data_IF_507511721368
#
_entry.id   IF_507511721368
#
_cell.length_a   1.000
_cell.length_b   1.000
_cell.length_c   1.000
_cell.angle_alpha   90.00
_cell.angle_beta   90.00
_cell.angle_gamma   90.00
#
_symmetry.space_group_name_H-M   'P 1'
#
loop_
_entity.id
_entity.type
_entity.pdbx_description
1 polymer ?
#
# COMPACT_ATOMS: atom_id res chain seq x y z
N UNK A 1 14.41 -3.04 -12.30
CA UNK A 1 13.51 -2.22 -12.79
C UNK A 1 12.83 -0.79 -12.19
N UNK A 2 13.14 -0.08 -12.82
CA UNK A 2 13.36 1.31 -11.71
C UNK A 2 11.99 1.92 -11.28
N UNK A 3 11.41 2.28 -10.79
CA UNK A 3 10.11 2.66 -10.03
C UNK A 3 10.04 3.81 -9.93
N UNK A 4 9.44 5.08 -10.44
CA UNK A 4 9.43 6.23 -10.16
C UNK A 4 8.72 6.66 -8.72
N UNK A 5 7.67 5.48 -8.27
CA UNK A 5 7.09 5.64 -7.12
C UNK A 5 8.32 5.75 -6.05
N UNK A 6 8.88 4.92 -6.02
CA UNK A 6 10.17 4.47 -5.39
C UNK A 6 11.96 5.64 -5.38
N UNK A 7 11.74 6.76 -6.32
CA UNK A 7 12.36 7.47 -6.48
C UNK A 7 13.17 6.67 -7.57
N UNK A 8 13.45 5.86 -8.60
CA UNK A 8 14.27 5.51 -9.69
C UNK A 8 15.17 4.34 -8.61
N UNK A 9 14.73 3.93 -7.40
CA UNK A 9 15.43 2.95 -6.69
C UNK A 9 14.61 1.29 -7.59
N UNK A 10 15.26 0.38 -7.08
CA UNK A 10 14.80 -1.13 -6.98
C UNK A 10 13.80 -1.01 -5.65
N UNK A 11 12.45 -2.30 -6.12
CA UNK A 11 11.51 -2.40 -4.97
C UNK A 11 12.37 -3.45 -3.93
N UNK A 12 12.51 -3.28 -3.05
CA UNK A 12 12.93 -4.05 -2.22
C UNK A 12 11.92 -5.01 -2.03
N UNK A 13 12.55 -6.33 -2.27
CA UNK A 13 12.15 -7.88 -2.37
C UNK A 13 11.03 -8.06 -1.63
N UNK A 14 10.92 -7.77 -0.46
CA UNK A 14 9.65 -7.72 0.51
C UNK A 14 8.69 -7.55 -0.04
N UNK A 15 8.67 -5.84 -0.83
CA UNK A 15 7.07 -5.46 -1.44
C UNK A 15 7.00 -6.23 -2.49
N UNK A 16 8.30 -6.70 -3.67
CA UNK A 16 7.77 -7.52 -4.67
C UNK A 16 7.08 -8.56 -3.95
N UNK A 17 7.75 -9.55 -3.34
CA UNK A 17 6.71 -11.14 -3.38
C UNK A 17 5.26 -10.94 -2.32
N UNK A 18 5.22 -9.90 -2.03
CA UNK A 18 4.45 -8.95 -1.02
C UNK A 18 2.50 -8.64 -2.53
N UNK A 19 3.33 -7.59 -3.72
CA UNK A 19 2.58 -7.63 -4.25
C UNK A 19 2.57 -8.99 -5.61
N UNK A 20 3.15 -9.51 -5.38
CA UNK A 20 2.53 -11.39 -6.01
C UNK A 20 1.70 -11.60 -5.03
N UNK A 21 1.32 -11.63 -3.51
CA UNK A 21 0.49 -12.31 -3.38
C UNK A 21 -0.79 -11.31 -3.23
N UNK A 22 -0.55 -10.07 -2.87
CA UNK A 22 -1.96 -8.98 -3.67
C UNK A 22 -2.11 -9.20 -5.28
N UNK A 23 -1.63 -9.97 -5.65
CA UNK A 23 -1.91 -9.93 -7.07
C UNK A 23 -2.89 -11.61 -7.32
N UNK A 24 -2.97 -12.14 -6.28
CA UNK A 24 -3.85 -13.28 -6.47
C UNK A 24 -4.84 -13.30 -5.18
N UNK A 25 -4.93 -12.26 -4.57
CA UNK A 25 -6.77 -11.52 -3.93
C UNK A 25 -7.59 -11.09 -4.67
N UNK A 26 -8.96 -11.01 -4.47
CA UNK A 26 -9.68 -10.59 -5.17
C UNK A 26 -9.75 -9.22 -5.26
N UNK A 27 -10.20 -8.56 -6.32
CA UNK A 27 -10.18 -7.43 -6.69
C UNK A 27 -10.84 -6.45 -6.20
N UNK A 28 -11.80 -7.20 -4.68
CA UNK A 28 -12.73 -6.52 -3.96
C UNK A 28 -12.16 -6.62 -2.52
N UNK A 29 -11.09 -7.16 -2.40
CA UNK A 29 -10.62 -7.08 -1.00
C UNK A 29 -9.70 -6.22 -0.92
N UNK A 30 -8.25 -5.92 -2.49
CA UNK A 30 -7.56 -5.16 -2.73
C UNK A 30 -8.40 -3.72 -2.71
N UNK A 31 -9.56 -3.54 -2.91
CA UNK A 31 -10.50 -2.58 -2.68
C UNK A 31 -10.51 -2.02 -1.51
N UNK A 32 -10.97 -2.89 -0.65
CA UNK A 32 -11.41 -2.71 0.43
C UNK A 32 -9.66 -2.52 1.44
N UNK A 33 -8.65 -3.16 1.39
CA UNK A 33 -7.55 -2.86 1.49
C UNK A 33 -6.95 -1.49 1.38
N UNK A 34 -7.02 -0.79 0.34
CA UNK A 34 -6.43 0.36 0.33
C UNK A 34 -7.76 1.29 0.88
N UNK A 35 -8.68 1.00 0.84
CA UNK A 35 -9.94 1.92 1.59
C UNK A 35 -9.42 2.16 3.39
N UNK A 36 -8.98 1.18 3.68
CA UNK A 36 -8.82 1.01 5.31
C UNK A 36 -7.16 1.93 5.64
N UNK A 37 -6.21 1.10 4.28
CA UNK A 37 -4.46 1.78 4.29
C UNK A 37 -4.80 3.66 3.94
N UNK A 38 -5.71 3.57 3.61
CA UNK A 38 -6.04 5.23 2.84
C UNK A 38 -6.19 5.89 4.49
N UNK A 39 -6.88 5.09 5.15
CA UNK A 39 -7.63 5.74 6.52
C UNK A 39 -6.71 5.74 7.53
N UNK A 40 -5.82 4.68 7.87
CA UNK A 40 -4.95 4.65 8.60
C UNK A 40 -3.71 5.69 8.21
N UNK A 41 -2.95 6.20 6.94
CA UNK A 41 -2.48 7.14 6.57
C UNK A 41 -2.92 8.77 6.92
N UNK A 42 -4.46 8.86 7.05
CA UNK A 42 -5.05 10.18 7.38
C UNK A 42 -5.04 10.20 8.58
N UNK A 43 -4.93 9.09 9.70
CA UNK A 43 -4.76 9.04 11.05
C UNK A 43 -6.26 8.71 11.81
N UNK A 44 -7.57 8.16 10.49
CA UNK A 44 -8.35 7.65 11.27
C UNK A 44 -8.02 6.24 11.75
N UNK A 45 -7.00 5.51 11.65
CA UNK A 45 -6.89 4.12 12.45
C UNK A 45 -7.30 2.72 11.67
N UNK A 46 -6.52 1.88 10.89
CA UNK A 46 -6.89 0.56 10.59
C UNK A 46 -7.64 0.05 11.84
N UNK A 47 -9.12 -0.65 11.39
CA UNK A 47 -9.61 -1.90 12.25
C UNK A 47 -8.95 -2.91 11.53
N UNK A 48 -7.72 -3.30 12.23
CA UNK A 48 -7.43 -4.86 11.73
C UNK A 48 -8.58 -5.77 12.24
N UNK A 49 -9.45 -5.75 12.70
CA UNK A 49 -10.31 -6.81 13.45
C UNK A 49 -11.28 -6.90 12.02
N UNK A 50 -11.78 -6.04 11.29
CA UNK A 50 -12.42 -5.65 10.13
C UNK A 50 -11.52 -6.18 9.28
N UNK A 51 -10.64 -5.82 9.05
CA UNK A 51 -9.49 -6.21 7.50
C UNK A 51 -9.60 -7.92 7.84
N UNK A 52 -9.10 -8.32 8.73
CA UNK A 52 -8.78 -9.46 8.84
C UNK A 52 -9.88 -10.36 8.79
N UNK A 53 -11.26 -10.06 9.11
CA UNK A 53 -12.66 -10.69 8.81
C UNK A 53 -13.01 -10.78 7.63
N UNK A 54 -12.46 -9.80 6.70
CA UNK A 54 -12.51 -9.38 4.92
C UNK A 54 -11.83 -10.33 4.48
N UNK A 55 -10.22 -10.61 5.29
CA UNK A 55 -9.26 -11.28 4.21
C UNK A 55 -9.25 -12.51 4.67
N UNK A 56 -9.78 -12.73 5.93
CA UNK A 56 -9.99 -14.34 6.17
C UNK A 56 -10.48 -15.67 5.07
N UNK A 57 -11.76 -15.24 4.67
CA UNK A 57 -12.40 -15.58 3.11
C UNK A 57 -10.34 -16.08 2.09
N UNK A 58 -9.12 -15.46 2.00
CA UNK A 58 -8.67 -15.53 1.37
C UNK A 58 -7.19 -16.18 1.62
N UNK A 59 -7.72 -16.73 3.01
CA UNK A 59 -6.21 -17.53 4.13
C UNK A 59 -4.70 -16.82 4.02
N UNK A 60 -6.07 -15.83 4.06
CA UNK A 60 -4.79 -14.55 4.63
C UNK A 60 -4.54 -14.58 6.58
N UNK A 61 -3.59 -14.95 7.00
CA UNK A 61 -3.32 -14.76 8.65
C UNK A 61 -3.39 -13.48 9.19
N UNK A 62 -3.39 -12.84 10.16
CA UNK A 62 -2.73 -11.61 10.85
C UNK A 62 -1.81 -11.27 10.29
N UNK A 63 -0.25 -11.79 9.92
CA UNK A 63 0.74 -12.01 9.47
C UNK A 63 0.42 -11.17 8.31
N UNK A 64 -0.12 -11.73 7.05
CA UNK A 64 -0.38 -11.50 5.74
C UNK A 64 -0.83 -10.35 5.55
N UNK A 65 -2.09 -10.14 6.64
CA UNK A 65 -3.14 -8.50 6.68
C UNK A 65 -2.37 -7.36 6.73
N UNK A 66 -1.40 -7.52 8.11
CA UNK A 66 -0.22 -6.40 7.96
C UNK A 66 0.87 -6.32 7.42
N UNK A 67 1.17 -7.01 6.73
CA UNK A 67 2.61 -6.97 5.44
C UNK A 67 1.58 -6.38 4.31
N UNK A 68 0.44 -6.97 3.94
CA UNK A 68 0.04 -6.18 3.27
C UNK A 68 -0.90 -4.85 3.40
N UNK A 69 -1.17 -4.28 4.12
CA UNK A 69 -1.26 -3.03 4.69
C UNK A 69 0.07 -2.22 4.77
N UNK A 70 1.27 -2.83 5.19
CA UNK A 70 2.58 -2.16 5.05
C UNK A 70 3.03 -1.94 3.71
N UNK A 71 2.81 -2.57 2.46
CA UNK A 71 3.29 -3.02 1.38
C UNK A 71 2.16 -1.42 0.80
N UNK A 72 1.21 -1.47 0.84
CA UNK A 72 -0.26 -0.93 0.29
C UNK A 72 0.22 0.63 0.88
N UNK A 73 0.48 0.77 2.31
CA UNK A 73 1.02 2.17 3.08
C UNK A 73 1.98 2.61 2.53
N UNK A 74 2.93 1.75 2.08
CA UNK A 74 4.65 1.66 1.96
C UNK A 74 4.18 2.86 0.36
N UNK A 75 3.44 2.31 -0.73
CA UNK A 75 3.25 2.59 -2.25
C UNK A 75 2.78 3.88 -2.23
N UNK A 76 1.53 3.98 -1.22
CA UNK A 76 0.79 5.31 -1.26
C UNK A 76 1.65 6.74 -0.81
N UNK A 77 2.53 6.62 0.22
CA UNK A 77 3.56 6.93 1.20
C UNK A 77 4.19 7.24 -0.14
N UNK A 78 4.88 6.66 -0.64
CA UNK A 78 6.32 7.12 -1.74
C UNK A 78 5.46 7.73 -2.89
N UNK A 79 4.61 6.85 -3.32
CA UNK A 79 3.84 7.69 -4.66
C UNK A 79 3.68 9.21 -4.29
N UNK A 80 3.01 9.70 -2.64
CA UNK A 80 2.82 10.78 -2.82
C UNK A 80 4.15 11.69 -2.36
N UNK A 81 5.19 11.18 -1.71
CA UNK A 81 6.08 11.80 -1.30
C UNK A 81 6.90 12.19 -2.62
N UNK A 82 7.06 11.04 -3.62
CA UNK A 82 7.11 11.43 -5.35
C UNK A 82 6.49 12.05 -5.92
N UNK A 83 5.36 12.85 -5.74
CA UNK A 83 4.26 13.59 -6.36
C UNK A 83 3.78 12.78 -7.83
N UNK A 84 3.77 11.20 -7.25
CA UNK A 84 3.19 10.22 -8.63
C UNK A 84 2.01 10.52 -8.83
N UNK A 85 1.68 10.85 -9.80
CA UNK A 85 0.08 10.99 -10.46
C UNK A 85 -0.66 9.32 -10.30
N UNK A 86 -1.70 9.23 -9.87
CA UNK A 86 -2.12 8.07 -10.65
C UNK A 86 -2.75 7.04 -11.68
N UNK A 87 -2.31 7.69 -12.40
CA UNK A 87 -1.94 7.28 -13.76
C UNK A 87 -0.87 6.69 -13.89
N UNK A 88 0.08 7.29 -13.60
CA UNK A 88 1.70 6.59 -13.64
C UNK A 88 2.34 5.34 -12.43
N UNK A 89 1.51 5.56 -11.00
CA UNK A 89 1.21 4.56 -10.16
C UNK A 89 0.34 3.63 -10.79
N UNK A 90 -0.95 3.59 -11.83
CA UNK A 90 -1.56 2.67 -11.75
C UNK A 90 -0.06 1.85 -13.09
N UNK A 91 0.64 2.12 -13.74
CA UNK A 91 1.33 1.72 -15.05
C UNK A 91 2.45 0.77 -14.23
N UNK A 92 2.87 1.55 -12.89
CA UNK A 92 4.06 0.68 -12.12
C UNK A 92 3.54 -0.28 -11.32
N UNK A 93 2.28 -0.06 -10.70
CA UNK A 93 1.72 -1.02 -9.86
C UNK A 93 1.72 -2.46 -11.20
N UNK A 94 1.07 -2.22 -12.67
CA UNK A 94 0.85 -3.38 -13.31
C UNK A 94 2.33 -3.90 -13.83
N UNK A 95 3.51 -3.20 -13.80
CA UNK A 95 4.75 -3.86 -14.20
C UNK A 95 4.72 -4.40 -12.57
N UNK A 96 4.85 -4.45 -11.47
CA UNK A 96 4.79 -5.03 -10.36
C UNK A 96 4.49 -6.42 -10.57
N UNK A 97 3.27 -6.62 -11.46
CA UNK A 97 2.26 -7.72 -11.25
C UNK A 97 0.90 -7.57 -10.58
N UNK A 98 0.53 -6.41 -10.94
CA UNK A 98 -0.76 -6.30 -10.34
C UNK A 98 -1.97 -6.42 -11.59
N UNK A 99 -2.84 -6.51 -11.72
CA UNK A 99 -3.60 -6.58 -12.46
C UNK A 99 -4.58 -5.52 -13.20
N UNK A 100 -4.68 -5.20 -13.97
CA UNK A 100 -5.33 -3.94 -14.15
C UNK A 100 -6.46 -3.56 -13.86
N UNK A 101 -7.50 -4.60 -13.43
CA UNK A 101 -8.54 -4.23 -12.41
C UNK A 101 -8.63 -3.86 -11.26
N UNK A 102 -6.84 -4.25 -10.47
CA UNK A 102 -6.70 -3.49 -8.86
C UNK A 102 -6.17 -2.46 -9.41
N UNK A 103 -5.16 -2.07 -10.23
CA UNK A 103 -4.76 -0.57 -10.17
C UNK A 103 -5.69 0.52 -10.84
N UNK A 104 -6.79 -0.21 -11.33
CA UNK A 104 -7.79 0.74 -11.72
C UNK A 104 -8.60 0.71 -10.41
N UNK A 105 -8.53 0.12 -9.55
CA UNK A 105 -10.12 -0.19 -8.31
C UNK A 105 -9.06 0.79 -7.50
N UNK A 106 -7.70 0.62 -6.95
CA UNK A 106 -6.43 1.45 -6.43
C UNK A 106 -6.35 3.01 -6.69
N UNK A 107 -6.53 3.11 -8.13
CA UNK A 107 -6.06 4.58 -8.42
C UNK A 107 -7.04 5.70 -8.57
N UNK A 108 -8.05 5.16 -8.89
CA UNK A 108 -9.67 5.72 -8.22
C UNK A 108 -9.43 6.17 -6.34
N UNK A 109 -9.43 4.92 -5.76
CA UNK A 109 -9.21 5.19 -3.85
C UNK A 109 -7.76 6.29 -3.83
N UNK A 110 -6.84 6.08 -4.46
CA UNK A 110 -5.50 7.14 -4.18
C UNK A 110 -6.10 8.79 -4.65
N UNK A 111 -6.57 8.72 -5.37
CA UNK A 111 -6.70 9.96 -6.37
C UNK A 111 -7.81 11.30 -5.64
N UNK A 112 -8.40 10.25 -4.97
CA UNK A 112 -9.60 11.20 -4.19
C UNK A 112 -8.64 11.39 -2.39
N UNK A 113 -8.00 11.03 -2.03
CA UNK A 113 -7.27 10.71 -0.88
C UNK A 113 -5.89 11.35 -1.19
N UNK A 114 -5.44 11.49 -2.19
CA UNK A 114 -4.10 11.75 -2.47
C UNK A 114 -3.65 13.21 -2.07
N UNK A 115 -4.64 14.35 -2.43
CA UNK A 115 -4.29 15.85 -1.35
C UNK A 115 -4.14 15.67 -0.05
N UNK A 116 -5.16 15.03 1.06
CA UNK A 116 -5.06 14.73 2.09
C UNK A 116 -3.93 13.59 2.74
N UNK A 117 -3.22 12.82 1.65
CA UNK A 117 -2.24 11.87 2.05
C UNK A 117 -1.25 12.67 2.09
N UNK A 118 -0.93 13.72 1.14
CA UNK A 118 -0.02 14.18 0.76
C UNK A 118 0.29 15.47 1.89
N UNK A 119 -0.35 15.99 2.32
CA UNK A 119 -1.20 16.71 3.15
C UNK A 119 -0.22 16.23 4.39
N UNK A 120 -0.85 15.32 5.23
CA UNK A 120 -0.36 14.22 6.40
C UNK A 120 1.17 13.83 6.19
N UNK A 121 1.30 13.28 4.91
CA UNK A 121 2.89 13.12 4.69
C UNK A 121 3.85 14.67 4.76
N UNK A 122 3.36 15.63 4.74
CA UNK A 122 4.32 17.32 4.99
C UNK A 122 4.32 17.73 6.55
N UNK A 123 2.90 16.79 7.17
CA UNK A 123 3.30 16.84 8.54
C UNK A 123 4.02 16.12 9.15
N UNK A 124 3.76 14.87 8.87
CA UNK A 124 4.54 13.99 9.48
C UNK A 124 6.27 13.55 8.94
N UNK A 125 6.61 14.40 7.64
CA UNK A 125 8.09 14.26 7.23
C UNK A 125 8.99 14.61 7.63
N UNK A 126 8.64 15.98 8.85
CA UNK A 126 9.74 16.41 9.90
C UNK A 126 9.80 15.13 11.34
N UNK A 127 9.30 14.11 10.82
CA UNK A 127 9.55 12.92 11.66
C UNK A 127 10.16 11.65 10.91
N UNK A 128 10.75 12.07 9.63
CA UNK A 128 10.89 10.29 9.34
C UNK A 128 12.50 9.83 9.87
N UNK A 129 11.77 8.62 10.61
CA UNK A 129 12.53 7.53 10.38
C UNK A 129 11.97 6.33 10.82
N UNK A 130 10.68 5.70 10.73
CA UNK A 130 10.48 4.75 11.15
C UNK A 130 9.22 4.06 9.52
N UNK A 131 10.34 3.46 8.47
CA UNK A 131 10.17 2.57 7.82
C UNK A 131 11.01 1.33 7.95
N UNK A 132 12.00 0.96 8.70
CA UNK A 132 12.90 0.73 9.59
C UNK A 132 12.12 -0.34 11.04
N UNK A 133 10.99 -0.79 10.30
CA UNK A 133 10.50 -1.68 11.60
C UNK A 133 10.02 -3.01 10.47
N UNK A 134 11.49 -3.48 9.83
CA UNK A 134 11.85 -4.80 9.75
C UNK A 134 11.28 -5.30 11.02
N UNK A 135 11.12 -6.46 10.87
CA UNK A 135 11.00 -7.71 11.77
C UNK A 135 11.67 -7.84 13.55
N UNK A 136 11.06 -7.03 14.05
CA UNK A 136 12.05 -7.62 15.74
C UNK A 136 10.69 -7.79 16.35
N UNK A 137 10.18 -9.03 16.32
CA UNK A 137 9.97 -9.63 17.11
C UNK A 137 10.10 -11.38 16.62
N UNK A 138 11.52 -11.66 17.25
CA UNK A 138 11.62 -13.19 18.04
C UNK A 138 10.57 -13.76 18.77
N UNK A 139 9.89 -14.95 17.63
CA UNK A 139 9.77 -16.31 18.42
C UNK A 139 9.59 -17.25 17.33
#
# INVERSE_FOLDING_TARGET
MRFRFCGDLDCPDWVLAEISTLAKISSVKMKLLCAQVLKDLLGEGIDYGKVAKLTADAKFESGDVKASVAVLSFIFSSAAKHDVDSESLSSELQQLGLPKEHTTGLCKSYEDKHAALQDKLRETSLRCKYFCQGQDKHY
#
